data_IF_325016841301
#
_entry.id   IF_325016841301
#
_cell.length_a   1.000
_cell.length_b   1.000
_cell.length_c   1.000
_cell.angle_alpha   90.00
_cell.angle_beta   90.00
_cell.angle_gamma   90.00
#
_symmetry.space_group_name_H-M   'P 1'
#
loop_
_entity.id
_entity.type
_entity.pdbx_description
1 polymer ?
#
# COMPACT_ATOMS: atom_id res chain seq x y z
N UNK A 1 63.37 -21.33 -20.97
CA UNK A 1 62.42 -21.97 -19.97
C UNK A 1 62.35 -23.23 -20.54
N UNK A 2 63.13 -24.42 -20.47
CA UNK A 2 63.11 -26.05 -21.02
C UNK A 2 63.68 -26.92 -19.74
N UNK A 3 63.49 -26.15 -18.22
CA UNK A 3 63.84 -26.63 -16.94
C UNK A 3 62.53 -27.79 -17.15
N UNK A 4 63.04 -28.86 -16.24
CA UNK A 4 62.29 -30.17 -15.81
C UNK A 4 61.71 -29.56 -14.18
N UNK A 5 59.94 -29.60 -14.48
CA UNK A 5 59.46 -29.19 -12.42
C UNK A 5 59.62 -30.28 -11.87
N UNK A 6 59.85 -30.90 -10.76
CA UNK A 6 60.23 -31.09 -9.47
C UNK A 6 58.15 -31.09 -8.83
N UNK A 7 58.13 -32.13 -8.15
CA UNK A 7 57.10 -32.58 -7.48
C UNK A 7 56.89 -31.14 -6.33
N UNK A 8 58.11 -30.37 -5.69
CA UNK A 8 57.83 -29.96 -5.10
C UNK A 8 57.21 -28.46 -6.02
N UNK A 9 57.71 -28.31 -6.64
CA UNK A 9 57.02 -27.27 -7.77
C UNK A 9 55.40 -27.75 -8.14
N UNK A 10 55.15 -29.12 -8.34
CA UNK A 10 53.81 -29.06 -9.16
C UNK A 10 52.97 -29.21 -7.60
N UNK A 11 53.25 -29.70 -6.70
CA UNK A 11 52.08 -29.11 -5.31
C UNK A 11 51.83 -27.59 -4.74
N UNK A 12 53.20 -27.15 -5.15
CA UNK A 12 52.83 -25.42 -4.87
C UNK A 12 51.61 -24.48 -5.85
N UNK A 13 51.95 -25.42 -7.44
CA UNK A 13 51.14 -24.85 -8.05
C UNK A 13 49.28 -25.62 -7.67
N UNK A 14 49.24 -26.78 -7.61
CA UNK A 14 48.36 -27.55 -6.99
C UNK A 14 47.30 -26.91 -5.83
N UNK A 15 48.42 -26.48 -5.17
CA UNK A 15 47.78 -25.20 -3.49
C UNK A 15 46.35 -24.27 -3.96
N UNK A 16 46.91 -23.84 -4.99
CA UNK A 16 46.33 -22.39 -5.49
C UNK A 16 45.26 -22.43 -6.16
N UNK A 17 44.95 -24.23 -6.72
CA UNK A 17 43.98 -24.13 -7.82
C UNK A 17 42.80 -24.68 -7.44
N UNK A 18 42.00 -23.75 -7.80
CA UNK A 18 40.30 -24.37 -7.80
C UNK A 18 40.34 -25.43 -8.88
N UNK A 19 39.02 -26.29 -8.40
CA UNK A 19 39.03 -27.61 -8.56
C UNK A 19 37.80 -28.53 -8.52
N UNK A 20 37.14 -29.46 -9.27
CA UNK A 20 35.99 -30.36 -8.75
C UNK A 20 36.77 -31.30 -8.43
N UNK A 21 35.56 -32.08 -7.22
CA UNK A 21 35.67 -33.26 -7.15
C UNK A 21 36.25 -34.10 -8.16
N UNK A 22 37.04 -35.18 -7.47
CA UNK A 22 36.83 -36.40 -8.40
C UNK A 22 36.41 -37.74 -7.73
N UNK A 23 35.94 -38.32 -8.22
CA UNK A 23 35.09 -39.75 -7.77
C UNK A 23 36.27 -40.98 -7.76
N UNK A 24 35.73 -41.86 -7.07
CA UNK A 24 36.15 -43.28 -6.76
C UNK A 24 37.07 -43.53 -8.23
N UNK A 25 36.01 -43.89 -9.52
CA UNK A 25 35.65 -44.68 -10.65
C UNK A 25 36.82 -43.33 -11.49
N UNK A 26 37.35 -42.13 -10.87
CA UNK A 26 37.94 -41.62 -11.90
C UNK A 26 37.35 -40.35 -12.66
N UNK A 27 35.92 -40.20 -12.62
CA UNK A 27 35.10 -39.31 -13.25
C UNK A 27 35.51 -38.34 -12.61
N UNK A 28 35.24 -37.11 -13.30
CA UNK A 28 34.69 -35.63 -11.95
C UNK A 28 33.38 -35.08 -12.17
N UNK A 29 33.07 -34.85 -10.80
CA UNK A 29 32.22 -33.78 -10.96
C UNK A 29 31.52 -32.67 -10.84
N UNK A 30 31.14 -32.07 -12.01
CA UNK A 30 30.99 -31.02 -12.56
C UNK A 30 29.48 -30.22 -11.76
N UNK A 31 28.79 -30.96 -10.72
CA UNK A 31 27.57 -30.22 -10.06
C UNK A 31 28.02 -29.27 -9.15
N UNK A 32 28.66 -29.65 -8.70
CA UNK A 32 29.12 -28.98 -7.44
C UNK A 32 30.26 -28.41 -7.24
N UNK A 33 30.72 -27.27 -7.04
CA UNK A 33 32.22 -26.72 -6.65
C UNK A 33 32.49 -25.91 -5.59
N UNK A 34 33.05 -26.79 -4.21
CA UNK A 34 33.64 -26.14 -3.15
C UNK A 34 34.34 -25.61 -3.08
N UNK A 35 34.31 -24.24 -2.64
CA UNK A 35 35.37 -22.95 -2.23
C UNK A 35 35.49 -23.20 -0.68
N UNK A 36 36.53 -22.51 -0.38
CA UNK A 36 36.39 -21.91 1.36
C UNK A 36 38.41 -22.49 1.28
N UNK A 37 38.28 -23.46 3.26
CA UNK A 37 39.74 -23.83 3.56
C UNK A 37 39.29 -25.48 3.84
N UNK A 38 38.21 -25.95 3.52
CA UNK A 38 38.28 -27.39 4.02
C UNK A 38 38.08 -27.32 5.32
N UNK A 39 37.82 -26.39 6.20
CA UNK A 39 37.85 -26.41 7.68
C UNK A 39 36.70 -25.44 7.90
N UNK A 40 35.59 -25.10 7.19
CA UNK A 40 34.45 -24.25 7.42
C UNK A 40 34.50 -22.95 6.98
N UNK A 41 35.47 -22.23 6.71
CA UNK A 41 35.65 -21.04 6.18
C UNK A 41 35.28 -21.10 4.97
N UNK A 42 34.71 -19.90 4.31
CA UNK A 42 34.61 -19.56 3.24
C UNK A 42 35.18 -18.11 1.96
N UNK A 43 35.19 -18.82 0.47
CA UNK A 43 35.98 -17.54 0.10
C UNK A 43 34.97 -16.73 -0.76
N UNK A 44 35.28 -15.55 -0.56
CA UNK A 44 34.92 -14.17 -1.38
C UNK A 44 35.09 -13.95 -2.67
N UNK A 45 34.26 -14.53 -3.60
CA UNK A 45 34.86 -13.99 -5.34
C UNK A 45 34.46 -12.93 -5.66
N UNK A 46 35.61 -12.35 -6.39
CA UNK A 46 35.99 -10.46 -6.38
C UNK A 46 35.70 -10.58 -7.84
N UNK A 47 35.60 -9.45 -8.41
CA UNK A 47 35.10 -9.77 -9.91
C UNK A 47 34.47 -10.09 -10.49
N UNK A 48 33.17 -10.44 -10.44
CA UNK A 48 31.86 -11.04 -11.03
C UNK A 48 31.39 -9.95 -11.65
N UNK A 49 30.83 -10.02 -12.67
CA UNK A 49 30.97 -9.20 -13.84
C UNK A 49 28.75 -9.13 -13.76
N UNK A 50 28.30 -8.42 -14.36
CA UNK A 50 26.95 -8.50 -14.01
C UNK A 50 26.22 -10.08 -15.03
N UNK A 51 25.47 -10.46 -14.42
CA UNK A 51 24.71 -11.67 -15.25
C UNK A 51 23.64 -11.33 -16.14
N UNK A 52 23.59 -11.94 -17.41
CA UNK A 52 22.74 -11.66 -18.49
C UNK A 52 22.04 -13.13 -18.87
N UNK A 53 22.89 -14.43 -18.23
CA UNK A 53 21.34 -15.34 -18.45
C UNK A 53 21.21 -15.66 -17.43
N UNK A 54 19.83 -16.10 -17.23
CA UNK A 54 19.24 -17.16 -15.69
C UNK A 54 20.68 -17.58 -15.05
N UNK A 55 21.60 -18.43 -15.40
CA UNK A 55 22.22 -19.11 -15.08
C UNK A 55 23.27 -18.51 -14.23
N UNK A 56 23.68 -17.25 -15.11
CA UNK A 56 24.82 -16.54 -14.55
C UNK A 56 25.05 -16.24 -13.12
N UNK A 57 25.88 -16.24 -12.08
CA UNK A 57 25.96 -15.66 -11.25
C UNK A 57 25.82 -13.73 -10.63
N UNK A 58 25.23 -14.08 -10.06
CA UNK A 58 24.75 -12.55 -10.10
C UNK A 58 26.12 -11.76 -8.87
N UNK A 59 26.48 -10.54 -9.47
CA UNK A 59 26.95 -9.76 -8.25
C UNK A 59 26.16 -9.09 -7.70
N UNK A 60 27.03 -8.36 -6.24
CA UNK A 60 26.24 -7.27 -5.31
C UNK A 60 25.60 -5.93 -5.67
N UNK A 61 26.41 -5.46 -7.01
CA UNK A 61 25.29 -4.52 -7.89
C UNK A 61 24.07 -4.80 -8.46
N UNK A 62 23.76 -5.93 -8.75
CA UNK A 62 22.80 -6.32 -9.22
C UNK A 62 21.76 -6.93 -8.36
N UNK A 63 22.26 -6.93 -7.24
CA UNK A 63 21.09 -7.52 -5.62
C UNK A 63 21.08 -6.13 -5.18
N UNK A 64 21.68 -5.01 -5.15
CA UNK A 64 21.06 -3.53 -4.85
C UNK A 64 20.01 -2.93 -5.76
N UNK A 65 20.39 -2.99 -7.19
CA UNK A 65 19.40 -2.70 -7.40
C UNK A 65 18.39 -3.22 -7.88
N UNK A 66 18.14 -4.67 -7.69
CA UNK A 66 16.95 -5.31 -7.35
C UNK A 66 16.21 -4.81 -6.15
N UNK A 67 16.78 -4.89 -5.08
CA UNK A 67 16.30 -3.97 -4.04
C UNK A 67 15.61 -2.52 -4.33
N UNK A 68 16.20 -1.87 -4.46
CA UNK A 68 16.09 -0.19 -5.16
C UNK A 68 14.48 -0.13 -5.83
N UNK A 69 14.61 -1.62 -6.73
CA UNK A 69 13.33 -0.76 -7.73
C UNK A 69 12.64 -1.72 -6.97
N UNK A 70 12.81 -2.48 -5.69
CA UNK A 70 11.29 -3.60 -4.94
C UNK A 70 10.79 -2.28 -4.57
N UNK A 71 11.56 -1.51 -3.66
CA UNK A 71 11.45 -0.03 -3.10
C UNK A 71 10.72 1.06 -3.93
N UNK A 72 11.09 0.83 -5.17
CA UNK A 72 10.73 1.83 -5.63
C UNK A 72 9.48 2.01 -6.02
N UNK A 73 9.00 0.15 -6.23
CA UNK A 73 7.50 -0.04 -6.58
C UNK A 73 6.93 0.01 -5.53
N UNK A 74 7.31 -0.32 -3.92
CA UNK A 74 6.60 -0.06 -3.16
C UNK A 74 6.02 1.36 -2.26
N UNK A 75 6.67 1.78 -3.18
CA UNK A 75 6.79 3.74 -2.40
C UNK A 75 5.61 4.33 -3.65
N UNK A 76 5.57 4.11 -4.74
CA UNK A 76 4.89 4.12 -5.71
C UNK A 76 3.18 3.64 -5.28
N UNK A 77 3.21 1.97 -4.65
CA UNK A 77 1.91 1.94 -3.87
C UNK A 77 1.59 2.34 -2.52
N UNK A 78 2.50 2.73 -2.22
CA UNK A 78 2.32 4.01 -0.89
C UNK A 78 1.67 4.95 -1.29
N UNK A 79 2.12 5.62 -2.53
CA UNK A 79 1.66 7.00 -2.39
C UNK A 79 0.27 7.03 -2.83
N UNK A 80 -0.26 6.05 -3.89
CA UNK A 80 -1.43 5.81 -4.43
C UNK A 80 -2.49 5.72 -3.62
N UNK A 81 -1.43 4.36 -2.53
CA UNK A 81 -2.43 4.01 -0.92
C UNK A 81 -3.13 5.94 -0.11
N UNK A 82 -1.95 6.46 -0.16
CA UNK A 82 -2.06 7.46 0.48
C UNK A 82 -2.89 8.74 -0.04
N UNK A 83 -2.86 8.58 -1.30
CA UNK A 83 -3.90 9.54 -2.46
C UNK A 83 -4.89 9.32 -1.79
N UNK A 84 -5.50 7.58 -1.82
CA UNK A 84 -6.61 7.10 -1.65
C UNK A 84 -7.64 7.47 -0.60
N UNK A 85 -6.55 7.23 0.75
CA UNK A 85 -7.01 7.45 1.87
C UNK A 85 -7.45 8.89 1.81
N UNK A 86 -6.48 9.73 1.57
CA UNK A 86 -7.09 11.47 1.47
C UNK A 86 -8.29 11.80 1.07
N UNK A 87 -8.61 10.93 -0.24
CA UNK A 87 -10.16 10.98 -0.78
C UNK A 87 -10.99 10.79 -0.17
N UNK A 88 -10.49 9.27 0.73
CA UNK A 88 -11.66 8.72 1.66
C UNK A 88 -11.88 9.82 2.76
N UNK A 89 -10.61 10.38 3.55
CA UNK A 89 -10.79 11.32 4.22
C UNK A 89 -11.77 12.18 4.23
N UNK A 90 -11.56 12.74 2.77
CA UNK A 90 -12.30 14.20 2.14
C UNK A 90 -13.82 13.91 1.94
N UNK A 91 -14.37 12.36 1.97
CA UNK A 91 -15.73 12.25 1.59
C UNK A 91 -16.28 12.07 2.82
N UNK A 92 -15.07 11.22 3.78
CA UNK A 92 -15.98 11.42 5.00
C UNK A 92 -16.48 12.24 5.52
N UNK A 93 -15.20 13.65 5.80
CA UNK A 93 -15.46 14.92 6.27
C UNK A 93 -17.06 15.43 5.45
N UNK A 94 -17.39 15.36 4.28
CA UNK A 94 -18.21 15.91 3.69
C UNK A 94 -19.42 15.21 4.23
N UNK A 95 -19.16 13.88 4.32
CA UNK A 95 -20.98 13.28 5.06
C UNK A 95 -21.07 13.56 6.05
N UNK A 96 -20.25 14.14 7.14
CA UNK A 96 -20.02 14.93 8.37
C UNK A 96 -20.98 16.19 8.22
N UNK A 97 -20.13 16.80 7.29
CA UNK A 97 -20.47 18.12 7.09
C UNK A 97 -21.93 18.25 6.44
N UNK A 98 -22.34 17.39 5.63
CA UNK A 98 -23.88 16.89 5.44
C UNK A 98 -24.58 16.70 6.27
N UNK A 99 -24.61 15.81 7.26
CA UNK A 99 -25.25 15.26 8.87
C UNK A 99 -25.06 16.45 9.48
N UNK A 100 -24.21 17.57 9.62
CA UNK A 100 -24.20 18.66 10.52
C UNK A 100 -25.34 19.29 9.73
N UNK A 101 -25.35 19.73 8.43
CA UNK A 101 -26.37 20.57 7.36
C UNK A 101 -27.86 20.25 8.27
N UNK A 102 -27.82 18.69 7.91
CA UNK A 102 -29.32 17.88 8.11
C UNK A 102 -29.40 18.42 9.64
N UNK A 103 -28.64 18.33 10.52
CA UNK A 103 -28.87 18.67 11.82
C UNK A 103 -29.42 19.86 12.12
N UNK A 104 -28.75 20.80 11.32
CA UNK A 104 -28.99 22.34 11.88
C UNK A 104 -30.20 22.80 10.95
N UNK A 105 -30.91 21.81 10.18
CA UNK A 105 -32.73 22.15 9.34
C UNK A 105 -33.82 22.41 10.94
N UNK A 106 -34.15 23.26 10.66
CA UNK A 106 -35.18 23.74 11.43
C UNK A 106 -36.44 22.90 11.00
N UNK A 107 -37.22 22.73 12.44
CA UNK A 107 -38.78 22.19 12.04
C UNK A 107 -39.96 22.63 12.76
N UNK A 108 -41.02 22.47 11.63
CA UNK A 108 -41.96 22.69 11.75
C UNK A 108 -42.73 22.43 13.40
N UNK A 109 -43.40 23.91 14.48
CA UNK A 109 -43.62 23.05 15.96
C UNK A 109 -44.97 23.53 15.82
N UNK A 110 -45.85 23.68 15.64
CA UNK A 110 -47.04 23.98 15.25
C UNK A 110 -48.27 23.46 14.67
N UNK A 111 -49.26 23.08 15.04
CA UNK A 111 -50.64 21.87 14.55
C UNK A 111 -50.74 22.37 13.17
N UNK A 112 -50.99 21.70 12.55
CA UNK A 112 -51.08 22.02 10.75
C UNK A 112 -50.22 22.73 9.92
N UNK A 113 -48.67 22.80 10.95
CA UNK A 113 -48.14 23.95 10.05
C UNK A 113 -46.74 22.80 8.92
N UNK A 114 -46.52 23.35 7.66
CA UNK A 114 -45.80 22.94 7.18
C UNK A 114 -43.94 24.15 7.04
N UNK A 115 -43.30 23.45 7.01
CA UNK A 115 -42.10 24.38 6.41
C UNK A 115 -41.39 23.67 5.68
N UNK A 116 -40.49 24.73 5.41
CA UNK A 116 -39.85 24.16 4.39
C UNK A 116 -38.07 25.03 4.95
N UNK A 117 -37.15 24.06 4.71
CA UNK A 117 -35.87 25.12 5.79
C UNK A 117 -34.39 24.49 4.71
N UNK A 118 -33.44 25.28 5.14
CA UNK A 118 -32.44 25.44 3.97
C UNK A 118 -31.17 25.74 5.20
N UNK A 119 -29.93 24.73 5.17
CA UNK A 119 -29.33 24.58 6.40
C UNK A 119 -27.84 23.95 5.55
N UNK A 120 -26.33 24.53 6.26
CA UNK A 120 -25.60 24.37 5.91
C UNK A 120 -24.12 23.80 6.96
N UNK A 121 -23.09 23.17 6.89
CA UNK A 121 -22.23 22.24 7.49
C UNK A 121 -21.19 21.94 7.43
N UNK A 122 -19.74 22.12 8.08
CA UNK A 122 -18.60 22.49 7.86
C UNK A 122 -18.02 21.41 8.61
N UNK A 123 -16.95 20.63 8.20
CA UNK A 123 -16.20 19.62 9.01
C UNK A 123 -14.94 19.58 8.28
N UNK A 124 -13.50 19.47 9.14
CA UNK A 124 -12.36 19.30 8.54
C UNK A 124 -11.73 19.97 7.08
N UNK A 125 -12.44 21.26 6.99
CA UNK A 125 -12.39 21.41 5.26
C UNK A 125 -13.56 21.24 4.65
N UNK A 126 -13.94 20.90 4.59
CA UNK A 126 -15.22 19.87 3.51
C UNK A 126 -16.37 20.93 3.94
N UNK A 127 -17.78 21.39 3.29
CA UNK A 127 -18.42 22.10 3.40
C UNK A 127 -19.72 21.37 2.56
N UNK A 128 -21.07 21.46 3.22
CA UNK A 128 -22.52 20.87 2.58
C UNK A 128 -23.66 21.74 3.02
N UNK A 129 -24.55 21.61 2.31
CA UNK A 129 -25.74 22.14 2.40
C UNK A 129 -26.67 21.25 2.55
N UNK A 130 -28.03 21.46 3.44
CA UNK A 130 -28.83 20.54 3.45
C UNK A 130 -30.20 21.67 2.87
N UNK A 131 -31.13 20.83 2.47
CA UNK A 131 -32.58 21.35 2.18
C UNK A 131 -33.64 20.07 3.01
N UNK A 132 -34.45 21.10 3.36
CA UNK A 132 -36.07 19.97 4.30
C UNK A 132 -37.26 20.53 4.23
N UNK A 133 -37.81 19.60 4.35
CA UNK A 133 -39.11 19.77 4.72
C UNK A 133 -39.92 19.07 6.40
N UNK A 134 -40.49 19.88 6.81
CA UNK A 134 -41.17 19.02 7.97
C UNK A 134 -42.78 19.53 7.99
N UNK A 135 -43.70 18.76 8.47
CA UNK A 135 -44.88 18.78 8.71
C UNK A 135 -45.12 18.39 10.01
N UNK A 136 -46.29 19.18 10.82
CA UNK A 136 -47.15 18.52 11.77
C UNK A 136 -48.67 18.14 11.56
N UNK A 137 -49.15 17.34 12.22
CA UNK A 137 -50.34 16.79 11.33
C UNK A 137 -51.19 18.17 12.38
N UNK A 138 -52.55 18.21 11.96
CA UNK A 138 -53.82 18.94 12.25
C UNK A 138 -53.92 18.90 14.02
N UNK A 139 -53.95 17.45 14.03
CA UNK A 139 -54.45 16.80 16.03
C UNK A 139 -52.84 17.30 16.64
N UNK A 140 -51.91 17.74 16.36
CA UNK A 140 -50.53 18.11 16.62
C UNK A 140 -49.98 16.78 17.28
N UNK A 141 -50.32 15.90 16.97
CA UNK A 141 -49.80 14.48 17.58
C UNK A 141 -48.15 14.23 17.11
N UNK A 142 -48.42 14.00 15.46
CA UNK A 142 -47.35 13.49 14.76
C UNK A 142 -46.40 15.01 14.36
N UNK A 143 -45.39 14.33 13.83
CA UNK A 143 -44.42 15.49 13.41
C UNK A 143 -43.48 14.39 12.02
N UNK A 144 -43.31 15.10 10.96
CA UNK A 144 -42.56 14.31 9.70
C UNK A 144 -41.52 15.18 9.89
N UNK A 145 -40.47 14.77 9.09
CA UNK A 145 -39.26 15.56 8.24
C UNK A 145 -38.17 14.65 7.13
N UNK A 146 -38.47 15.28 5.90
CA UNK A 146 -37.64 14.78 5.20
C UNK A 146 -36.71 15.77 5.03
N UNK A 147 -35.18 15.28 4.46
CA UNK A 147 -34.20 16.43 4.23
C UNK A 147 -33.35 15.44 3.14
N UNK A 148 -32.67 16.27 2.54
CA UNK A 148 -31.42 16.09 1.58
C UNK A 148 -30.56 17.25 1.49
N UNK A 149 -29.41 16.74 1.20
CA UNK A 149 -28.11 17.38 1.51
C UNK A 149 -27.08 17.12 0.10
N UNK A 150 -26.17 17.92 -0.57
CA UNK A 150 -24.94 17.74 -1.01
C UNK A 150 -23.60 18.40 -0.12
N UNK A 151 -22.84 17.77 -0.68
CA UNK A 151 -21.58 18.50 0.20
C UNK A 151 -20.61 18.92 -0.84
N UNK A 152 -19.27 19.65 -0.73
CA UNK A 152 -18.18 19.82 -1.41
C UNK A 152 -17.58 18.75 -2.12
N UNK A 153 -17.56 17.53 -1.74
CA UNK A 153 -17.23 16.37 -2.46
C UNK A 153 -17.78 15.60 -3.39
N UNK A 154 -19.29 16.32 -3.79
CA UNK A 154 -20.17 15.98 -4.87
C UNK A 154 -21.21 14.89 -4.90
N UNK A 155 -21.36 14.47 -3.47
CA UNK A 155 -21.64 13.45 -2.14
C UNK A 155 -23.52 13.92 -2.16
N UNK A 156 -24.14 12.76 -2.27
CA UNK A 156 -25.44 13.48 -2.22
C UNK A 156 -26.39 12.70 -0.53
N UNK A 157 -26.86 13.04 -0.17
CA UNK A 157 -27.88 12.51 1.08
C UNK A 157 -29.19 12.43 1.24
N UNK A 158 -29.88 11.62 2.10
CA UNK A 158 -31.06 11.75 2.06
C UNK A 158 -31.63 11.25 3.42
N UNK A 159 -32.37 11.76 4.44
CA UNK A 159 -33.25 11.54 5.34
C UNK A 159 -34.54 11.41 5.87
N UNK A 160 -35.47 10.68 6.07
CA UNK A 160 -37.01 10.91 6.43
C UNK A 160 -37.52 10.41 8.37
N UNK A 161 -37.84 11.02 8.93
CA UNK A 161 -37.93 10.46 9.91
C UNK A 161 -39.79 10.95 10.47
N UNK A 162 -40.38 10.48 11.34
CA UNK A 162 -41.46 10.61 12.14
C UNK A 162 -41.77 10.43 13.56
N UNK A 163 -42.09 11.51 14.14
CA UNK A 163 -42.09 11.17 15.62
C UNK A 163 -43.57 11.18 16.44
N UNK A 164 -44.30 10.81 17.28
CA UNK A 164 -45.06 11.30 18.17
C UNK A 164 -45.20 12.08 19.09
N UNK A 165 -46.24 13.02 19.14
CA UNK A 165 -45.84 13.70 20.69
C UNK A 165 -47.21 13.69 21.33
N UNK A 166 -47.52 13.45 23.00
CA UNK A 166 -48.79 13.76 23.41
C UNK A 166 -48.56 14.77 24.70
#
# INVERSE_FOLDING_TARGET
NTDAVNVAQLKASEAGSVRYETNADGSVNYSVLNLGDGSGGTTRIGNVSAAVNDTDAVNYAQLKRSVEEANTYTDQKMGEMNSKIKGVENKMSGGIASAMAMAGLPQAYAPGANMTSIAGGTFNGESAVAIGVSMVSESGGWVYKLQGTSNSQGDYSAAIGAGFQW
#
